data_IF_734215643048
#
_entry.id   IF_734215643048
#
_cell.length_a   1.000
_cell.length_b   1.000
_cell.length_c   1.000
_cell.angle_alpha   90.00
_cell.angle_beta   90.00
_cell.angle_gamma   90.00
#
_symmetry.space_group_name_H-M   'P 1'
#
loop_
_entity.id
_entity.type
_entity.pdbx_description
1 polymer ?
#
# COMPACT_ATOMS: atom_id res chain seq x y z
N UNK A 1 -11.72 -19.43 -20.50
CA UNK A 1 -10.79 -18.60 -20.38
C UNK A 1 -11.26 -17.12 -20.95
N UNK A 2 -11.00 -16.78 -22.01
CA UNK A 2 -11.62 -15.37 -22.81
C UNK A 2 -12.95 -14.81 -22.12
N UNK A 3 -14.07 -15.43 -22.42
CA UNK A 3 -15.15 -15.50 -21.74
C UNK A 3 -15.31 -15.03 -20.35
N UNK A 4 -14.17 -15.70 -18.94
CA UNK A 4 -14.21 -15.80 -17.75
C UNK A 4 -13.58 -14.45 -17.71
N UNK A 5 -12.59 -14.84 -18.53
CA UNK A 5 -11.86 -13.11 -18.51
C UNK A 5 -12.34 -11.65 -18.74
N UNK A 6 -13.23 -11.44 -19.72
CA UNK A 6 -14.42 -10.44 -20.15
C UNK A 6 -15.22 -10.36 -18.92
N UNK A 7 -15.88 -11.16 -18.18
CA UNK A 7 -16.72 -10.83 -17.50
C UNK A 7 -15.98 -10.72 -16.31
N UNK A 8 -14.65 -11.08 -15.63
CA UNK A 8 -13.90 -10.66 -14.49
C UNK A 8 -13.60 -9.19 -14.51
N UNK A 9 -12.91 -8.37 -16.04
CA UNK A 9 -13.03 -6.97 -16.07
C UNK A 9 -13.83 -6.24 -16.13
N UNK A 10 -15.34 -6.76 -16.67
CA UNK A 10 -16.94 -6.10 -16.09
C UNK A 10 -17.01 -5.46 -14.65
N UNK A 11 -16.84 -6.76 -13.73
CA UNK A 11 -16.83 -7.19 -12.42
C UNK A 11 -16.14 -5.84 -12.15
N UNK A 12 -14.65 -6.27 -12.43
CA UNK A 12 -13.75 -5.12 -11.58
C UNK A 12 -13.99 -3.44 -11.96
N UNK A 13 -14.52 -3.28 -13.04
CA UNK A 13 -14.92 -1.77 -13.95
C UNK A 13 -16.12 -1.26 -12.97
N UNK A 14 -16.53 -2.29 -12.62
CA UNK A 14 -17.69 -1.68 -11.57
C UNK A 14 -17.30 -1.69 -10.23
N UNK A 15 -16.45 -2.54 -9.64
CA UNK A 15 -15.99 -2.58 -8.64
C UNK A 15 -15.23 -1.09 -7.92
N UNK A 16 -14.11 -0.81 -8.93
CA UNK A 16 -13.58 0.54 -9.25
C UNK A 16 -14.13 1.71 -9.78
N UNK A 17 -15.66 1.28 -10.08
CA UNK A 17 -16.31 2.56 -10.93
C UNK A 17 -16.39 3.63 -9.70
N UNK A 18 -17.08 4.86 -10.05
CA UNK A 18 -17.29 6.17 -9.43
C UNK A 18 -18.04 6.07 -8.04
N UNK A 19 -18.73 4.79 -7.61
CA UNK A 19 -19.64 5.05 -6.86
C UNK A 19 -18.35 4.70 -5.94
N UNK A 20 -17.31 3.30 -5.79
CA UNK A 20 -15.65 3.13 -4.40
C UNK A 20 -15.16 4.23 -4.28
N UNK A 21 -14.82 4.67 -5.96
CA UNK A 21 -13.68 5.84 -5.79
C UNK A 21 -13.84 7.30 -5.35
N UNK A 22 -15.52 7.81 -5.17
CA UNK A 22 -15.81 8.40 -4.32
C UNK A 22 -16.16 8.47 -2.98
N UNK A 23 -16.69 7.00 -2.59
CA UNK A 23 -16.70 6.36 -1.42
C UNK A 23 -15.22 6.81 -0.71
N UNK A 24 -13.91 6.33 -1.23
CA UNK A 24 -13.12 6.39 -0.59
C UNK A 24 -12.45 7.80 -0.37
N UNK A 25 -12.17 8.44 -1.75
CA UNK A 25 -12.19 10.25 -1.62
C UNK A 25 -12.70 10.79 -0.91
N UNK A 26 -14.34 10.75 -0.65
CA UNK A 26 -14.57 10.94 -0.05
C UNK A 26 -14.48 11.18 1.65
N UNK A 27 -14.32 9.98 1.89
CA UNK A 27 -13.83 9.61 3.54
C UNK A 27 -12.62 10.67 3.76
N UNK A 28 -11.76 10.22 3.04
CA UNK A 28 -10.45 10.88 2.80
C UNK A 28 -10.51 12.70 3.03
N UNK A 29 -11.40 13.21 2.19
CA UNK A 29 -11.86 14.48 2.31
C UNK A 29 -12.53 14.83 3.73
N UNK A 30 -13.15 14.21 4.24
CA UNK A 30 -14.05 14.07 5.65
C UNK A 30 -13.18 14.07 6.85
N UNK A 31 -12.33 13.56 6.81
CA UNK A 31 -11.19 13.58 7.86
C UNK A 31 -10.54 14.48 7.19
N UNK A 32 -9.85 14.98 6.45
CA UNK A 32 -9.11 16.02 6.24
C UNK A 32 -9.19 17.13 6.73
N UNK A 33 -11.00 17.82 6.36
CA UNK A 33 -11.43 18.39 7.00
C UNK A 33 -11.45 18.86 8.75
N UNK A 34 -11.82 17.46 9.19
CA UNK A 34 -12.64 17.42 10.43
C UNK A 34 -11.64 17.38 11.17
N UNK A 35 -10.46 16.72 10.81
CA UNK A 35 -8.86 16.55 11.67
C UNK A 35 -8.24 17.82 11.44
N UNK A 36 -8.83 19.15 10.82
CA UNK A 36 -7.92 20.16 10.86
C UNK A 36 -6.74 20.19 9.94
N UNK A 37 -6.86 19.28 8.71
CA UNK A 37 -5.74 18.98 7.74
C UNK A 37 -4.08 18.12 8.54
N UNK A 38 -4.75 17.16 9.06
CA UNK A 38 -3.92 16.50 10.00
C UNK A 38 -2.28 16.07 9.53
N UNK A 39 -2.83 15.64 8.19
CA UNK A 39 -1.56 15.00 7.14
C UNK A 39 -0.37 16.71 6.97
N UNK A 40 -1.08 17.70 7.15
CA UNK A 40 0.30 19.27 7.17
C UNK A 40 0.33 19.66 8.53
N UNK A 41 -0.70 19.12 9.31
CA UNK A 41 -0.07 19.86 10.56
C UNK A 41 0.63 19.36 11.60
N UNK A 42 0.45 18.00 11.48
CA UNK A 42 1.08 17.15 12.58
C UNK A 42 1.76 16.29 11.70
N UNK A 43 2.16 16.48 10.31
CA UNK A 43 3.36 15.58 9.95
C UNK A 43 4.57 15.43 10.54
N UNK A 44 5.09 16.27 11.10
CA UNK A 44 6.35 16.76 12.03
C UNK A 44 6.41 15.98 12.59
N UNK A 45 5.28 15.74 13.57
CA UNK A 45 5.13 15.09 15.12
C UNK A 45 4.85 13.39 14.54
N UNK A 46 4.55 13.24 13.35
CA UNK A 46 4.02 11.54 12.90
C UNK A 46 5.72 11.31 12.82
N UNK A 47 6.45 12.06 12.18
CA UNK A 47 7.56 11.49 11.86
C UNK A 47 8.69 11.42 13.36
N UNK A 48 8.20 12.05 14.39
CA UNK A 48 8.95 12.21 15.50
C UNK A 48 8.62 10.62 16.52
N UNK A 49 6.87 10.83 16.01
CA UNK A 49 6.40 9.58 16.78
C UNK A 49 6.86 8.14 16.22
N UNK A 50 7.43 8.13 14.76
CA UNK A 50 7.87 6.33 14.20
C UNK A 50 9.10 6.37 15.34
N UNK A 51 9.85 7.58 16.07
CA UNK A 51 10.88 6.42 16.91
C UNK A 51 11.05 6.64 18.17
N UNK A 52 9.98 7.22 18.60
CA UNK A 52 9.31 7.36 20.04
C UNK A 52 9.23 6.14 20.46
N UNK A 53 10.21 5.63 21.55
CA UNK A 53 10.24 4.34 22.52
C UNK A 53 8.29 4.47 23.54
N UNK A 54 7.59 3.44 23.23
CA UNK A 54 6.47 3.59 23.93
C UNK A 54 6.62 1.82 24.81
N UNK A 55 5.85 2.34 25.86
CA UNK A 55 6.49 1.41 27.42
C UNK A 55 4.49 0.72 27.13
N UNK A 56 4.17 0.73 26.45
CA UNK A 56 2.93 0.22 26.10
C UNK A 56 2.22 -1.01 25.99
N UNK A 57 1.29 -1.80 25.87
CA UNK A 57 0.96 -3.16 25.39
C UNK A 57 1.34 -2.99 23.97
N UNK A 58 1.69 -4.72 23.71
CA UNK A 58 1.89 -4.81 22.01
C UNK A 58 2.97 -5.91 21.70
N UNK A 59 3.44 -5.94 20.16
CA UNK A 59 3.86 -7.72 20.15
C UNK A 59 5.18 -6.53 19.79
N UNK A 60 5.22 -5.23 18.84
CA UNK A 60 6.39 -4.77 17.90
C UNK A 60 6.48 -3.44 18.38
N UNK A 61 7.73 -2.79 17.83
CA UNK A 61 7.93 -1.19 18.52
C UNK A 61 6.74 -0.46 17.12
N UNK A 62 6.34 0.19 17.18
CA UNK A 62 5.93 1.50 16.21
C UNK A 62 6.63 1.78 15.00
N UNK A 63 7.92 1.17 14.99
CA UNK A 63 8.38 1.67 13.81
C UNK A 63 8.42 0.21 13.19
N UNK A 64 8.01 -1.45 13.92
CA UNK A 64 8.44 -2.20 13.22
C UNK A 64 7.12 -2.49 12.86
N UNK A 65 6.09 -2.15 13.25
CA UNK A 65 4.61 -2.01 13.03
C UNK A 65 4.53 -0.77 11.41
N UNK A 66 5.02 0.04 11.45
CA UNK A 66 4.94 0.66 10.57
C UNK A 66 6.04 -0.21 9.28
N UNK A 67 7.29 -0.71 9.43
CA UNK A 67 7.67 -1.30 8.46
C UNK A 67 6.77 -2.49 8.12
N UNK A 68 6.36 -3.23 9.00
CA UNK A 68 5.55 -4.04 8.62
C UNK A 68 4.17 -3.73 8.16
N UNK A 69 3.66 -2.93 7.86
CA UNK A 69 2.44 -2.02 7.04
C UNK A 69 3.11 -1.83 5.94
N UNK A 70 4.71 -1.13 5.74
CA UNK A 70 5.65 -0.87 4.37
C UNK A 70 5.75 -1.88 3.49
N UNK A 71 6.04 -3.28 4.35
CA UNK A 71 6.34 -4.04 3.66
C UNK A 71 5.16 -4.77 3.00
N UNK A 72 3.52 -4.38 3.22
CA UNK A 72 2.71 -4.99 2.59
C UNK A 72 2.34 -4.33 1.32
N UNK A 73 3.00 -2.66 1.50
CA UNK A 73 2.46 -1.91 0.60
C UNK A 73 3.14 -1.38 -0.53
N UNK A 74 4.59 -1.54 0.46
CA UNK A 74 5.68 -0.96 -0.51
C UNK A 74 5.73 -2.59 -1.77
N UNK A 75 5.56 -2.53 -2.58
CA UNK A 75 5.56 -3.64 -3.62
C UNK A 75 5.48 -3.39 -5.00
N UNK A 76 5.12 -4.31 -5.58
CA UNK A 76 4.53 -4.33 -7.22
C UNK A 76 3.69 -3.28 -7.68
N UNK A 77 2.88 -2.41 -6.66
CA UNK A 77 2.51 -1.15 -7.20
C UNK A 77 2.79 -0.15 -6.89
N UNK A 78 4.34 0.25 -5.98
CA UNK A 78 5.05 1.43 -6.62
C UNK A 78 6.28 1.19 -8.08
N UNK A 79 5.95 0.08 -8.60
CA UNK A 79 6.98 -0.06 -9.35
C UNK A 79 6.30 -0.09 -11.20
N UNK A 80 5.83 -1.40 -10.72
CA UNK A 80 4.48 -1.87 -11.88
C UNK A 80 3.39 -0.98 -11.85
N UNK A 81 2.64 -0.69 -10.85
CA UNK A 81 1.38 0.16 -10.93
C UNK A 81 1.56 1.42 -11.25
N UNK A 82 2.54 1.85 -10.75
CA UNK A 82 2.98 3.38 -11.05
C UNK A 82 2.54 3.51 -12.71
N UNK A 83 4.14 2.40 -13.58
CA UNK A 83 3.93 2.99 -14.90
C UNK A 83 2.54 2.04 -15.48
N UNK A 84 1.86 1.30 -15.20
CA UNK A 84 0.08 0.86 -15.26
C UNK A 84 -0.56 2.26 -15.72
N UNK A 85 -0.17 2.62 -14.22
CA UNK A 85 -1.16 4.46 -14.33
C UNK A 85 -0.76 5.15 -15.12
N UNK A 86 0.52 5.24 -15.77
CA UNK A 86 0.62 6.42 -16.49
C UNK A 86 0.77 5.99 -18.02
N UNK A 87 0.85 4.49 -18.26
CA UNK A 87 0.68 4.30 -19.52
C UNK A 87 -0.65 4.03 -19.86
N UNK A 88 -1.87 3.74 -19.03
CA UNK A 88 -3.21 3.77 -19.04
C UNK A 88 -3.94 5.51 -19.09
N UNK A 89 -3.14 6.48 -17.96
CA UNK A 89 -3.86 7.54 -17.30
C UNK A 89 -2.90 8.35 -18.45
N UNK A 90 -1.71 7.95 -19.21
CA UNK A 90 -0.70 9.21 -19.60
C UNK A 90 -0.12 9.91 -17.63
N UNK A 91 1.06 10.69 -18.39
CA UNK A 91 1.72 11.83 -16.84
C UNK A 91 0.95 12.39 -16.12
N UNK A 92 -0.43 12.60 -16.28
CA UNK A 92 -1.58 13.00 -15.62
C UNK A 92 -2.18 11.97 -14.40
N UNK A 93 -1.72 10.83 -14.95
CA UNK A 93 -2.42 9.78 -13.51
C UNK A 93 -1.22 9.97 -12.45
N UNK A 94 -0.40 10.47 -12.56
CA UNK A 94 0.91 10.48 -11.38
C UNK A 94 0.17 11.69 -10.50
N UNK A 95 -0.27 13.09 -10.95
CA UNK A 95 -1.17 13.88 -10.43
C UNK A 95 -2.03 13.24 -9.53
N UNK A 96 -3.21 12.81 -10.37
CA UNK A 96 -3.76 11.95 -9.63
C UNK A 96 -3.74 11.10 -8.33
N UNK A 97 -2.07 10.71 -8.18
CA UNK A 97 -2.65 9.45 -7.19
C UNK A 97 -1.79 10.77 -6.36
N UNK A 98 -1.07 11.73 -6.37
CA UNK A 98 -0.75 12.89 -5.25
C UNK A 98 -2.21 12.88 -4.78
N UNK A 99 -3.23 13.28 -5.24
CA UNK A 99 -4.18 13.72 -4.95
C UNK A 99 -5.17 12.71 -3.77
N UNK A 100 -4.84 11.67 -4.18
CA UNK A 100 -5.95 10.22 -3.25
C UNK A 100 -4.63 10.14 -2.40
N UNK A 101 -3.28 9.61 -2.46
CA UNK A 101 -2.64 9.94 -1.20
C UNK A 101 -2.52 10.70 -0.46
N UNK A 102 -2.94 12.27 -0.50
CA UNK A 102 -3.01 13.43 0.19
C UNK A 102 -4.10 13.10 1.20
N UNK A 103 -5.42 13.14 0.22
CA UNK A 103 -6.36 12.55 1.25
C UNK A 103 -6.51 11.34 1.46
N UNK A 104 -6.00 10.28 0.79
CA UNK A 104 -5.25 8.88 1.93
C UNK A 104 -4.78 9.25 3.34
N UNK A 105 -3.86 9.90 3.56
CA UNK A 105 -3.28 9.72 4.79
C UNK A 105 -3.81 10.57 6.08
N UNK A 106 -5.27 11.32 5.79
CA UNK A 106 -6.35 10.83 6.75
C UNK A 106 -6.75 9.81 6.85
N UNK A 107 -7.33 9.17 5.86
CA UNK A 107 -8.18 8.08 6.10
C UNK A 107 -7.22 6.96 7.09
N UNK A 108 -6.10 6.84 6.73
CA UNK A 108 -4.83 6.15 6.96
C UNK A 108 -4.69 6.37 8.23
N UNK A 109 -4.57 7.55 8.73
CA UNK A 109 -4.66 7.85 10.54
C UNK A 109 -5.71 7.59 11.04
N UNK A 110 -7.24 7.78 10.85
CA UNK A 110 -8.23 7.60 11.18
C UNK A 110 -8.07 5.67 11.53
N UNK A 111 -7.56 5.07 10.25
CA UNK A 111 -7.59 3.37 10.96
C UNK A 111 -6.32 2.90 11.61
N UNK A 112 -5.16 3.96 12.04
CA UNK A 112 -4.52 3.24 13.02
C UNK A 112 -5.29 3.33 14.36
N UNK A 113 -5.72 4.54 14.46
CA UNK A 113 -6.29 5.03 15.67
C UNK A 113 -7.17 4.18 15.72
N UNK A 114 -8.35 3.92 15.36
CA UNK A 114 -9.42 2.78 15.29
C UNK A 114 -8.56 1.17 15.86
N UNK A 115 -7.37 0.83 15.25
CA UNK A 115 -6.75 -0.78 14.92
C UNK A 115 -6.31 -0.40 16.21
N UNK A 116 -5.88 0.33 17.20
CA UNK A 116 -5.49 0.81 18.43
C UNK A 116 -6.50 0.64 19.55
N UNK A 117 -7.26 1.54 19.17
CA UNK A 117 -8.92 1.28 20.58
C UNK A 117 -9.55 0.88 20.53
N UNK A 118 -9.23 -0.56 19.46
CA UNK A 118 -10.19 -1.69 19.47
C UNK A 118 -9.61 -2.69 19.49
N UNK A 119 -8.60 -3.11 19.26
CA UNK A 119 -7.42 -4.12 19.59
C UNK A 119 -7.67 -4.74 21.01
N UNK A 120 -7.39 -6.55 20.77
CA UNK A 120 -7.51 -7.69 22.06
C UNK A 120 -6.44 -8.27 21.90
N UNK A 121 -6.00 -8.69 22.79
CA UNK A 121 -5.72 -10.20 23.11
C UNK A 121 -6.09 -11.22 22.26
N UNK A 122 -5.38 -12.45 21.83
CA UNK A 122 -6.02 -13.40 21.25
C UNK A 122 -5.93 -14.47 22.44
N UNK A 123 -5.99 -15.98 22.16
CA UNK A 123 -5.84 -16.69 23.12
C UNK A 123 -3.91 -17.19 23.04
N UNK A 124 -3.45 -16.75 22.47
CA UNK A 124 -1.99 -17.22 22.70
C UNK A 124 -1.33 -15.75 23.68
N UNK A 125 -2.18 -14.82 23.91
CA UNK A 125 -1.29 -13.49 24.44
C UNK A 125 -1.27 -12.73 23.23
N UNK A 126 -1.44 -12.66 21.59
CA UNK A 126 -0.81 -11.87 21.10
C UNK A 126 -1.79 -10.72 20.46
N UNK A 127 -1.39 -9.56 20.32
CA UNK A 127 -2.15 -8.38 19.71
C UNK A 127 -3.12 -9.12 18.59
N UNK A 128 -4.48 -8.66 18.66
CA UNK A 128 -5.53 -8.78 17.58
C UNK A 128 -6.18 -7.34 17.06
N UNK A 129 -6.30 -7.38 16.12
CA UNK A 129 -6.78 -6.05 16.32
C UNK A 129 -7.15 -5.60 14.25
N UNK A 130 -7.49 -4.34 14.11
CA UNK A 130 -7.82 -4.09 12.31
C UNK A 130 -9.20 -4.16 12.31
N UNK A 131 -9.61 -3.99 10.81
CA UNK A 131 -11.36 -3.23 10.82
C UNK A 131 -12.13 -4.37 11.66
N UNK A 132 -11.74 -5.75 11.47
CA UNK A 132 -13.00 -6.73 12.09
C UNK A 132 -13.42 -6.28 13.43
N UNK A 133 -12.46 -5.83 14.37
CA UNK A 133 -12.66 -5.99 15.81
C UNK A 133 -13.11 -4.45 16.05
N UNK A 134 -12.98 -3.03 14.87
CA UNK A 134 -13.94 -2.05 15.32
C UNK A 134 -15.37 -1.94 14.49
N UNK A 135 -15.18 -2.82 13.29
CA UNK A 135 -16.40 -3.49 12.90
C UNK A 135 -17.32 -3.80 13.79
N UNK A 136 -16.79 -5.02 14.85
CA UNK A 136 -17.82 -5.93 15.57
C UNK A 136 -17.91 -4.93 17.02
N UNK A 137 -17.11 -4.40 17.56
CA UNK A 137 -16.99 -3.65 18.62
C UNK A 137 -17.65 -2.31 18.66
N UNK A 138 -16.77 -1.57 18.02
CA UNK A 138 -17.34 -0.27 17.35
C UNK A 138 -18.65 -0.04 17.23
N UNK A 139 -18.49 -0.65 15.98
CA UNK A 139 -19.88 -0.27 15.45
C UNK A 139 -20.92 -1.32 15.00
N UNK A 140 -21.12 -2.83 16.11
CA UNK A 140 -22.12 -3.49 16.55
C UNK A 140 -22.25 -3.93 15.39
N UNK A 141 -21.36 -4.65 14.74
CA UNK A 141 -21.66 -5.15 13.05
C UNK A 141 -20.92 -6.21 12.83
N UNK A 142 -21.01 -7.72 13.26
CA UNK A 142 -20.16 -8.82 13.00
C UNK A 142 -20.57 -9.42 11.51
N UNK A 143 -21.42 -8.88 11.29
CA UNK A 143 -21.59 -8.80 9.53
C UNK A 143 -20.64 -8.32 8.59
N UNK A 144 -20.60 -7.08 8.89
CA UNK A 144 -19.61 -6.67 8.35
C UNK A 144 -18.01 -6.86 8.58
N UNK A 145 -17.55 -7.08 9.83
CA UNK A 145 -16.47 -7.68 10.36
C UNK A 145 -15.99 -8.94 9.93
N UNK A 146 -17.16 -10.25 9.29
CA UNK A 146 -16.68 -11.43 8.56
C UNK A 146 -16.41 -11.08 6.83
N UNK A 147 -17.50 -10.34 7.05
CA UNK A 147 -17.45 -9.66 5.10
C UNK A 147 -15.78 -9.21 5.16
N UNK A 148 -15.50 -7.91 6.03
CA UNK A 148 -13.97 -7.82 5.72
C UNK A 148 -12.91 -8.73 5.98
N UNK A 149 -13.44 -9.47 6.80
CA UNK A 149 -12.34 -10.97 7.45
C UNK A 149 -11.99 -11.77 6.64
N UNK A 150 -13.62 -12.05 5.34
CA UNK A 150 -13.50 -13.29 4.19
C UNK A 150 -12.35 -12.33 3.11
N UNK A 151 -12.44 -10.87 3.23
CA UNK A 151 -12.30 -10.27 1.77
C UNK A 151 -10.38 -10.70 1.99
N UNK A 152 -10.14 -9.86 3.16
CA UNK A 152 -8.62 -9.95 3.44
C UNK A 152 -8.04 -11.46 3.41
N UNK A 153 -8.72 -12.70 4.17
CA UNK A 153 -8.23 -13.56 3.67
C UNK A 153 -8.63 -13.75 1.90
N UNK A 154 -9.10 -13.42 0.99
CA UNK A 154 -9.11 -13.70 -0.50
C UNK A 154 -7.79 -13.05 -1.07
N UNK A 155 -7.82 -11.57 -0.87
CA UNK A 155 -6.55 -10.72 -1.10
C UNK A 155 -5.03 -11.38 -0.69
N UNK A 156 -5.57 -11.81 0.72
CA UNK A 156 -3.70 -12.89 0.80
C UNK A 156 -3.08 -13.87 -0.25
N UNK A 157 -4.63 -14.53 -0.27
CA UNK A 157 -4.93 -15.57 -0.99
C UNK A 157 -4.60 -15.29 -2.62
N UNK A 158 -5.58 -15.13 -3.14
CA UNK A 158 -5.53 -14.47 -4.11
C UNK A 158 -5.76 -13.58 -5.09
N UNK A 159 -4.71 -12.41 -4.24
CA UNK A 159 -4.84 -11.29 -5.19
C UNK A 159 -3.08 -10.49 -4.81
N UNK A 160 -3.29 -9.75 -4.06
CA UNK A 160 -1.91 -8.54 -4.11
C UNK A 160 -0.69 -9.56 -2.79
N UNK A 161 -1.60 -10.13 -2.23
CA UNK A 161 -0.61 -10.69 -1.15
C UNK A 161 0.29 -11.69 -1.77
N UNK A 162 -0.06 -12.06 -2.94
CA UNK A 162 0.69 -13.49 -3.52
C UNK A 162 0.98 -13.59 -4.88
N UNK A 163 0.19 -13.65 -5.41
CA UNK A 163 0.07 -14.01 -6.66
C UNK A 163 0.76 -13.08 -8.07
N UNK A 164 0.37 -11.81 -7.76
CA UNK A 164 1.02 -10.72 -8.03
C UNK A 164 2.31 -10.69 -7.80
N UNK A 165 2.61 -10.74 -6.57
CA UNK A 165 4.24 -10.37 -6.34
C UNK A 165 5.04 -11.82 -6.70
N UNK A 166 4.56 -13.04 -6.88
CA UNK A 166 5.34 -13.92 -6.84
C UNK A 166 5.55 -13.97 -8.51
N UNK A 167 4.53 -13.72 -9.34
CA UNK A 167 4.90 -14.15 -10.72
C UNK A 167 5.59 -12.48 -11.08
N UNK A 168 5.14 -11.49 -10.61
CA UNK A 168 6.18 -10.53 -10.75
C UNK A 168 7.85 -10.67 -10.65
N UNK A 169 8.41 -11.24 -9.41
CA UNK A 169 9.63 -11.94 -9.15
C UNK A 169 9.91 -12.66 -10.10
N UNK A 170 8.67 -13.75 -10.03
CA UNK A 170 9.23 -14.70 -11.34
C UNK A 170 9.52 -13.75 -13.00
N UNK A 171 9.17 -13.48 -13.03
CA UNK A 171 8.97 -12.56 -14.93
C UNK A 171 10.48 -12.21 -14.54
N UNK A 172 10.37 -11.05 -13.53
CA UNK A 172 11.57 -9.81 -13.43
C UNK A 172 12.88 -11.11 -13.08
N UNK A 173 12.83 -12.09 -12.75
CA UNK A 173 14.12 -12.96 -12.32
C UNK A 173 15.07 -13.65 -13.63
N UNK A 174 13.27 -14.25 -14.51
CA UNK A 174 13.88 -14.64 -15.77
C UNK A 174 14.51 -14.32 -16.83
N UNK A 175 13.84 -12.47 -17.06
CA UNK A 175 13.83 -11.80 -17.87
C UNK A 175 15.64 -10.76 -17.38
N UNK A 176 15.69 -11.15 -16.55
CA UNK A 176 17.26 -10.27 -15.78
C UNK A 176 18.48 -11.78 -15.75
N UNK A 177 18.38 -12.71 -15.74
CA UNK A 177 19.25 -13.52 -15.47
C UNK A 177 18.62 -14.57 -15.95
N UNK A 178 17.70 -15.03 -16.63
CA UNK A 178 17.56 -16.41 -17.17
C UNK A 178 16.67 -17.48 -16.49
N UNK A 179 17.10 -17.27 -14.98
CA UNK A 179 16.21 -17.82 -13.83
C UNK A 179 14.53 -18.60 -14.19
N UNK A 180 14.76 -19.92 -14.49
CA UNK A 180 13.89 -20.90 -14.37
C UNK A 180 12.81 -20.65 -13.48
N UNK A 181 11.30 -20.30 -13.89
CA UNK A 181 10.31 -20.13 -12.89
C UNK A 181 10.02 -21.00 -11.85
N UNK A 182 10.40 -22.62 -12.36
CA UNK A 182 10.60 -23.59 -11.04
C UNK A 182 11.76 -23.41 -10.06
N UNK A 183 12.32 -22.86 -9.93
CA UNK A 183 13.54 -22.18 -9.33
C UNK A 183 12.93 -21.11 -8.37
N UNK A 184 12.81 -20.07 -9.54
CA UNK A 184 12.03 -19.13 -8.46
C UNK A 184 10.88 -19.56 -7.53
N UNK A 185 10.08 -20.66 -7.74
CA UNK A 185 9.15 -21.22 -6.86
C UNK A 185 9.55 -22.05 -5.73
N UNK A 186 10.62 -22.22 -5.72
CA UNK A 186 11.36 -23.17 -4.82
C UNK A 186 11.55 -22.52 -3.95
N UNK A 187 12.47 -21.29 -4.39
CA UNK A 187 13.38 -20.57 -3.46
C UNK A 187 12.37 -19.41 -2.99
N UNK A 188 11.42 -19.01 -3.10
CA UNK A 188 10.29 -18.24 -2.52
C UNK A 188 9.85 -19.39 -1.34
N UNK A 189 9.09 -19.97 -2.19
CA UNK A 189 8.37 -20.82 -1.01
C UNK A 189 9.19 -21.37 -0.09
N UNK A 190 10.55 -21.85 0.06
CA UNK A 190 11.14 -22.12 1.36
C UNK A 190 11.60 -20.51 1.78
N UNK A 191 11.88 -19.52 1.35
CA UNK A 191 11.69 -18.51 2.00
C UNK A 191 11.00 -17.93 3.17
N UNK A 192 9.45 -17.70 2.32
CA UNK A 192 8.39 -17.74 3.00
C UNK A 192 7.96 -18.50 4.00
N UNK A 193 8.47 -19.73 3.88
CA UNK A 193 7.75 -20.61 4.66
C UNK A 193 8.58 -20.06 6.07
N UNK A 194 10.04 -19.98 5.94
CA UNK A 194 10.66 -19.92 7.31
C UNK A 194 10.86 -18.70 7.97
N UNK A 195 10.33 -17.63 7.14
CA UNK A 195 9.64 -16.37 7.89
C UNK A 195 8.51 -16.32 8.40
N UNK A 196 7.56 -17.07 8.09
CA UNK A 196 6.38 -16.61 8.50
C UNK A 196 5.91 -17.88 9.47
N UNK A 197 6.44 -19.44 9.59
CA UNK A 197 6.38 -20.05 10.38
C UNK A 197 6.99 -19.48 12.05
N UNK A 198 7.43 -17.80 12.11
CA UNK A 198 7.93 -17.20 13.02
C UNK A 198 7.46 -15.91 13.77
N UNK A 199 6.31 -15.66 12.95
CA UNK A 199 4.86 -15.22 13.23
C UNK A 199 5.38 -13.73 13.50
N UNK A 200 4.65 -12.49 13.69
CA UNK A 200 4.35 -11.16 13.59
C UNK A 200 5.68 -10.81 13.95
N UNK A 201 6.65 -11.09 15.06
CA UNK A 201 8.14 -10.25 15.56
C UNK A 201 9.25 -10.72 14.22
N UNK A 202 9.22 -12.30 13.58
CA UNK A 202 10.02 -12.56 12.60
C UNK A 202 10.07 -11.84 11.34
N UNK A 203 8.57 -11.48 11.00
CA UNK A 203 8.56 -10.75 10.22
C UNK A 203 8.63 -9.57 9.90
N UNK A 204 8.21 -8.55 11.15
CA UNK A 204 8.90 -6.97 11.44
C UNK A 204 10.20 -7.16 11.64
N UNK A 205 11.25 -8.10 11.93
CA UNK A 205 12.33 -8.06 12.02
C UNK A 205 13.16 -8.05 10.68
N UNK A 206 12.34 -9.05 9.76
CA UNK A 206 12.65 -8.85 8.45
C UNK A 206 12.45 -7.41 7.61
N UNK A 207 11.04 -7.13 7.99
CA UNK A 207 10.62 -5.94 7.58
C UNK A 207 11.70 -4.61 7.65
N UNK A 208 11.56 -3.96 8.77
CA UNK A 208 12.51 -3.17 9.85
C UNK A 208 14.10 -3.23 9.26
N UNK A 209 14.53 -4.05 8.35
CA UNK A 209 15.81 -3.98 7.63
C UNK A 209 15.64 -4.17 6.51
N UNK A 210 14.94 -4.49 5.84
CA UNK A 210 14.39 -4.52 4.21
C UNK A 210 14.22 -3.35 3.62
N UNK A 211 13.02 -3.18 4.36
CA UNK A 211 12.23 -1.77 3.81
C UNK A 211 13.49 -0.62 3.60
N UNK A 212 14.07 -0.35 4.80
CA UNK A 212 14.86 0.91 4.55
C UNK A 212 15.85 1.12 3.71
N UNK A 213 16.56 -0.76 3.51
CA UNK A 213 17.68 -0.64 2.50
C UNK A 213 17.16 -0.19 1.22
N UNK A 214 15.94 -1.06 1.01
CA UNK A 214 15.57 -0.96 -0.30
C UNK A 214 15.01 0.36 -0.66
N UNK A 215 14.30 0.67 0.12
CA UNK A 215 13.55 2.11 -0.13
C UNK A 215 15.05 3.29 -0.60
N UNK A 216 16.48 3.31 -0.04
CA UNK A 216 17.42 3.83 -0.02
C UNK A 216 18.12 3.49 -1.37
N UNK A 217 18.23 2.62 -1.71
CA UNK A 217 18.77 2.06 -3.00
C UNK A 217 18.17 2.49 -4.26
N UNK A 218 16.38 2.38 -4.05
CA UNK A 218 15.84 2.30 -4.77
C UNK A 218 15.44 4.15 -5.27
N UNK A 219 15.34 4.85 -4.21
CA UNK A 219 15.10 6.01 -4.42
C UNK A 219 16.69 6.95 -5.01
N UNK A 220 17.76 6.70 -4.18
CA UNK A 220 19.26 6.51 -4.41
C UNK A 220 18.86 6.46 -6.03
N UNK A 221 18.74 5.50 -6.71
CA UNK A 221 18.90 5.47 -8.41
C UNK A 221 17.94 6.66 -9.01
N UNK A 222 16.65 7.01 -8.69
CA UNK A 222 15.79 7.74 -8.86
C UNK A 222 16.47 9.37 -9.15
N UNK A 223 17.20 9.27 -7.33
CA UNK A 223 17.82 11.00 -7.17
C UNK A 223 19.09 10.95 -8.37
N UNK A 224 19.71 10.06 -8.73
CA UNK A 224 20.82 9.83 -10.13
C UNK A 224 20.21 10.60 -11.55
N UNK A 225 18.98 10.28 -11.69
CA UNK A 225 18.45 10.36 -13.00
C UNK A 225 17.94 11.77 -13.14
N UNK A 226 17.19 12.36 -11.49
CA UNK A 226 16.84 13.94 -11.01
C UNK A 226 17.90 14.73 -11.75
N UNK A 227 19.04 14.58 -10.70
CA UNK A 227 19.94 15.29 -10.76
C UNK A 227 20.84 15.27 -12.30
N UNK A 228 21.04 14.01 -12.96
CA UNK A 228 21.48 14.09 -14.44
C UNK A 228 20.63 14.86 -15.58
N UNK A 229 19.27 15.26 -14.93
CA UNK A 229 17.94 16.04 -15.93
C UNK A 229 17.53 17.05 -14.80
N UNK A 230 18.02 17.33 -14.29
CA UNK A 230 17.85 18.94 -13.28
C UNK A 230 16.91 19.61 -14.14
N UNK A 231 17.51 20.37 -15.37
CA UNK A 231 17.16 20.87 -16.38
C UNK A 231 15.25 20.88 -16.79
N UNK A 232 15.35 20.06 -16.92
CA UNK A 232 14.19 18.88 -17.93
C UNK A 232 12.93 18.91 -16.50
N UNK A 233 13.48 19.11 -15.28
CA UNK A 233 12.73 18.38 -14.10
C UNK A 233 11.48 19.57 -13.79
N UNK A 234 11.51 20.98 -13.87
CA UNK A 234 10.21 21.80 -13.80
C UNK A 234 9.35 21.59 -15.38
N UNK A 235 10.31 21.62 -16.03
CA UNK A 235 9.02 21.08 -17.64
C UNK A 235 8.14 20.03 -17.51
N UNK A 236 9.02 18.72 -16.22
CA UNK A 236 8.27 17.35 -16.49
C UNK A 236 7.41 17.61 -15.39
N UNK A 237 7.71 18.46 -14.06
CA UNK A 237 6.58 18.66 -13.38
C UNK A 237 5.35 19.79 -14.18
N UNK A 238 5.32 20.37 -14.63
CA UNK A 238 4.65 21.26 -15.36
C UNK A 238 3.37 20.51 -16.79
N UNK A 239 4.22 19.06 -17.22
CA UNK A 239 4.05 18.52 -18.06
C UNK A 239 3.06 17.43 -17.01
N UNK A 240 2.87 16.97 -16.05
CA UNK A 240 2.67 15.96 -15.01
C UNK A 240 1.21 16.77 -15.04
N UNK A 241 1.28 17.84 -14.46
CA UNK A 241 -0.22 18.88 -14.13
C UNK A 241 -0.67 19.21 -14.53
N UNK A 242 -0.40 19.71 -15.95
CA UNK A 242 -1.41 20.22 -16.96
C UNK A 242 -2.32 18.35 -17.76
N UNK A 243 -1.48 17.57 -17.78
CA UNK A 243 -1.93 16.59 -18.48
C UNK A 243 -3.07 15.88 -17.40
N UNK A 244 -3.32 16.57 -16.00
CA UNK A 244 -3.97 15.41 -15.07
C UNK A 244 -5.54 16.58 -15.78
N UNK A 245 -5.41 17.54 -16.44
CA UNK A 245 -6.81 18.14 -16.61
C UNK A 245 -6.79 18.59 -18.64
N UNK A 246 -5.85 18.02 -19.25
CA UNK A 246 -6.50 18.40 -20.17
C UNK A 246 -6.17 17.18 -21.36
N UNK A 247 -7.35 16.76 -22.06
CA UNK A 247 -7.31 15.92 -23.04
C UNK A 247 -6.40 15.65 -23.85
N UNK A 248 -5.31 14.45 -23.79
CA UNK A 248 -4.25 14.09 -24.49
C UNK A 248 -4.42 12.73 -25.60
N UNK A 249 -3.73 13.50 -26.83
CA UNK A 249 -3.27 12.47 -27.79
C UNK A 249 -2.80 11.14 -27.62
N UNK A 250 -3.58 9.65 -27.52
CA UNK A 250 -2.32 8.60 -27.64
C UNK A 250 -1.55 8.81 -28.64
N UNK A 251 -0.11 8.55 -28.46
CA UNK A 251 0.47 8.06 -29.24
C UNK A 251 0.71 6.74 -29.82
N UNK A 252 0.11 6.56 -31.11
CA UNK A 252 0.30 5.63 -32.04
C UNK A 252 -1.50 4.83 -31.84
N UNK A 253 -2.13 5.94 -32.38
CA UNK A 253 -3.45 5.42 -33.37
C UNK A 253 -5.33 4.67 -32.04
N UNK A 254 -4.86 4.75 -30.97
CA UNK A 254 -5.95 4.65 -29.78
C UNK A 254 -6.35 5.99 -29.41
N UNK A 255 -7.83 5.69 -28.82
CA UNK A 255 -8.69 7.01 -28.28
C UNK A 255 -7.93 7.87 -27.46
N UNK A 256 -8.24 9.01 -27.64
CA UNK A 256 -7.17 10.11 -26.31
C UNK A 256 -7.82 9.74 -25.21
N UNK A 257 -6.54 9.97 -24.48
CA UNK A 257 -6.84 10.00 -23.14
C UNK A 257 -8.18 10.93 -22.02
N UNK A 258 -8.74 11.03 -21.87
CA UNK A 258 -9.52 11.58 -20.57
C UNK A 258 -9.03 11.92 -19.51
N UNK A 259 -9.69 13.44 -19.27
CA UNK A 259 -8.98 13.40 -17.92
C UNK A 259 -9.63 12.31 -16.97
N UNK A 260 -10.89 11.84 -16.91
CA UNK A 260 -11.53 11.10 -16.48
C UNK A 260 -10.68 9.87 -16.48
N UNK A 261 -10.17 9.30 -17.50
CA UNK A 261 -9.04 8.40 -17.39
C UNK A 261 -8.24 8.31 -16.41
N UNK A 262 -7.49 9.56 -16.68
CA UNK A 262 -6.11 10.01 -15.85
C UNK A 262 -6.71 10.13 -14.41
N UNK A 263 -7.80 9.92 -14.25
CA UNK A 263 -8.10 10.42 -12.84
C UNK A 263 -8.65 9.06 -11.92
N UNK A 264 -9.24 8.23 -13.27
CA UNK A 264 -9.87 6.50 -12.36
C UNK A 264 -8.15 6.24 -12.24
N UNK A 265 -7.57 5.85 -13.23
CA UNK A 265 -6.44 5.07 -13.39
C UNK A 265 -5.12 6.09 -12.21
N UNK A 266 -5.08 6.89 -11.95
CA UNK A 266 -4.23 7.60 -10.83
C UNK A 266 -4.84 7.27 -9.48
N UNK A 267 -5.77 7.51 -9.24
CA UNK A 267 -6.86 7.15 -7.41
C UNK A 267 -6.87 5.68 -7.83
N UNK A 268 -7.06 4.65 -8.88
CA UNK A 268 -7.20 3.49 -8.20
C UNK A 268 -6.04 2.77 -7.94
N UNK A 269 -4.60 3.18 -8.77
CA UNK A 269 -3.30 2.55 -8.69
C UNK A 269 -2.19 3.30 -7.42
N UNK A 270 -3.29 4.75 -7.10
CA UNK A 270 -2.64 5.09 -6.33
C UNK A 270 -2.97 4.59 -4.68
N UNK A 271 -4.70 4.46 -4.56
CA UNK A 271 -4.80 3.44 -3.67
C UNK A 271 -4.56 1.80 -3.88
N UNK A 272 -4.22 1.25 -4.56
CA UNK A 272 -3.71 0.14 -5.04
C UNK A 272 -2.00 -0.07 -4.19
N UNK A 273 -1.49 0.67 -4.61
CA UNK A 273 0.16 1.09 -3.68
C UNK A 273 -0.17 1.00 -2.03
N UNK A 274 -0.67 2.29 -1.63
CA UNK A 274 -0.58 3.07 -0.75
C UNK A 274 -1.67 2.30 0.54
N UNK A 275 -3.00 1.60 -0.10
CA UNK A 275 -4.04 0.69 0.84
C UNK A 275 -4.77 1.74 1.79
N UNK A 276 -4.82 2.91 1.45
CA UNK A 276 -5.45 4.22 2.10
C UNK A 276 -7.04 3.34 2.18
N UNK A 277 -7.68 3.34 3.07
CA UNK A 277 -9.20 2.86 3.01
C UNK A 277 -9.61 1.36 2.54
N UNK A 278 -8.61 0.96 2.32
CA UNK A 278 -8.38 -0.82 2.19
C UNK A 278 -8.55 -1.04 3.48
N UNK A 279 -8.34 -1.01 4.53
CA UNK A 279 -8.13 -1.68 6.08
C UNK A 279 -6.84 -2.58 6.09
N UNK A 280 -6.46 -2.77 5.24
CA UNK A 280 -4.97 -3.99 5.49
C UNK A 280 -3.97 -3.37 6.58
N UNK A 281 -3.69 -2.29 6.73
CA UNK A 281 -2.62 -2.11 7.35
C UNK A 281 -2.88 -1.63 8.97
N UNK A 282 -4.20 -1.51 9.08
CA UNK A 282 -4.85 -1.25 10.65
C UNK A 282 -4.67 -2.70 11.15
N UNK A 283 -3.96 -3.81 10.44
CA UNK A 283 -4.11 -5.17 11.12
C UNK A 283 -2.78 -5.41 11.53
N UNK A 284 -1.65 -4.24 10.84
CA UNK A 284 -0.21 -4.38 11.63
C UNK A 284 0.11 -3.66 12.64
N UNK A 285 -0.56 -2.49 12.22
CA UNK A 285 -1.09 -1.05 13.69
C UNK A 285 -1.11 -1.48 14.63
N UNK A 286 -2.05 -2.40 14.98
CA UNK A 286 -2.59 -2.94 16.07
C UNK A 286 -1.44 -3.36 16.93
N UNK A 287 -0.51 -4.41 16.35
CA UNK A 287 0.23 -4.75 16.98
C UNK A 287 1.69 -3.92 17.67
N UNK A 288 1.12 -2.36 17.78
CA UNK A 288 2.50 -1.82 17.69
C UNK A 288 2.29 -1.40 19.32
N UNK A 289 3.33 -1.42 19.79
CA UNK A 289 3.26 -0.78 21.22
C UNK A 289 3.24 0.10 21.41
N UNK A 290 1.81 0.74 22.36
CA UNK A 290 1.61 2.16 22.76
C UNK A 290 0.18 2.46 23.05
N UNK A 291 0.09 3.47 23.78
CA UNK A 291 -1.45 3.97 24.82
C UNK A 291 -1.61 4.23 24.21
N UNK A 292 -1.21 5.23 23.26
CA UNK A 292 -1.82 6.50 22.56
C UNK A 292 -2.56 5.57 21.38
N UNK A 293 -3.54 5.65 20.96
CA UNK A 293 -4.15 5.82 19.48
C UNK A 293 -4.09 6.82 18.47
N UNK A 294 -3.99 8.04 18.73
CA UNK A 294 -4.04 9.32 17.99
C UNK A 294 -2.66 9.22 17.48
N UNK A 295 -1.42 8.60 18.45
CA UNK A 295 0.35 8.36 18.03
C UNK A 295 0.29 7.16 17.32
N UNK A 296 -0.12 6.10 17.08
CA UNK A 296 -0.15 5.09 15.91
C UNK A 296 -1.00 5.58 14.87
N UNK A 297 -2.09 6.80 14.67
CA UNK A 297 -2.93 7.29 14.19
C UNK A 297 -2.14 8.02 12.97
N UNK A 298 -1.19 8.38 13.39
CA UNK A 298 0.11 9.61 13.02
C UNK A 298 1.07 8.73 12.42
N UNK A 299 1.55 7.77 12.85
CA UNK A 299 2.58 6.87 12.52
C UNK A 299 2.14 6.38 11.40
N UNK A 300 0.63 6.04 11.25
CA UNK A 300 0.27 5.00 10.23
C UNK A 300 -0.14 5.84 8.83
N UNK A 301 -0.24 7.11 9.18
CA UNK A 301 -0.38 8.45 8.40
C UNK A 301 0.81 8.18 7.77
N UNK A 302 2.15 8.20 8.13
CA UNK A 302 3.45 8.46 7.23
C UNK A 302 3.66 7.40 6.24
N UNK A 303 3.28 5.94 6.70
CA UNK A 303 2.90 5.02 5.50
C UNK A 303 2.40 5.39 4.15
N UNK A 304 1.57 6.46 4.27
CA UNK A 304 1.03 6.80 2.86
C UNK A 304 1.91 7.63 2.11
N UNK A 305 2.16 8.64 3.13
CA UNK A 305 3.12 9.51 2.31
C UNK A 305 4.82 8.83 1.76
N UNK A 306 5.52 7.57 2.66
CA UNK A 306 6.31 7.27 2.13
C UNK A 306 5.90 6.93 1.03
N UNK A 307 5.09 6.20 1.09
CA UNK A 307 4.82 4.90 -0.48
C UNK A 307 4.22 5.89 -1.45
N UNK A 308 3.35 6.73 -1.82
CA UNK A 308 3.40 7.41 -2.84
C UNK A 308 3.62 8.49 -2.89
N UNK A 309 4.07 9.29 -1.74
CA UNK A 309 4.28 10.91 -2.01
C UNK A 309 5.85 10.71 -1.96
N UNK A 310 6.53 10.09 -1.96
CA UNK A 310 8.02 9.54 -2.23
C UNK A 310 7.88 8.66 -3.02
N UNK A 311 7.57 7.10 -2.98
CA UNK A 311 8.06 6.33 -3.69
C UNK A 311 7.79 6.44 -4.69
N UNK A 312 6.28 6.28 -5.26
CA UNK A 312 5.30 6.33 -6.65
C UNK A 312 5.69 7.90 -7.36
N UNK A 313 6.45 8.62 -6.52
CA UNK A 313 6.37 10.29 -7.28
C UNK A 313 8.30 10.08 -7.76
N UNK A 314 8.90 9.04 -7.12
CA UNK A 314 10.28 8.92 -7.79
C UNK A 314 9.95 7.84 -8.89
N UNK A 315 9.51 7.04 -8.71
CA UNK A 315 9.06 6.35 -9.93
C UNK A 315 8.45 7.00 -11.35
N UNK A 316 7.33 8.09 -11.09
CA UNK A 316 6.84 8.47 -11.95
C UNK A 316 7.40 9.72 -12.18
N UNK A 317 8.51 10.28 -11.67
CA UNK A 317 8.85 11.18 -12.22
C UNK A 317 10.14 10.62 -13.28
N UNK A 318 10.56 9.25 -12.53
CA UNK A 318 11.62 8.72 -13.79
C UNK A 318 11.47 8.38 -14.60
N UNK A 319 9.91 7.88 -15.18
CA UNK A 319 8.89 7.68 -16.28
C UNK A 319 8.96 8.59 -17.12
N UNK A 320 8.72 9.81 -16.25
CA UNK A 320 8.00 10.90 -17.39
C UNK A 320 9.35 12.08 -17.86
N UNK A 321 10.26 11.81 -17.23
CA UNK A 321 11.33 12.51 -17.42
C UNK A 321 12.13 12.01 -18.41
N UNK A 322 12.27 10.42 -18.56
CA UNK A 322 12.90 9.68 -19.37
C UNK A 322 12.04 9.65 -20.81
N UNK A 323 10.59 10.48 -20.52
CA UNK A 323 10.04 9.71 -22.10
C UNK A 323 9.65 8.56 -22.08
N UNK A 324 9.68 7.51 -21.11
CA UNK A 324 9.48 5.97 -21.19
C UNK A 324 8.26 5.73 -21.68
N UNK A 325 7.41 6.36 -21.39
CA UNK A 325 6.16 6.30 -21.46
C UNK A 325 5.24 6.27 -22.64
N UNK A 326 6.31 6.83 -24.00
CA UNK A 326 5.99 7.11 -25.54
C UNK A 326 6.28 5.97 -25.97
N UNK A 327 7.14 4.89 -25.31
CA UNK A 327 7.67 3.93 -25.73
C UNK A 327 6.56 2.40 -26.50
N UNK A 328 5.57 2.26 -25.92
CA UNK A 328 4.34 1.47 -25.66
C UNK A 328 4.37 0.69 -24.66
N UNK A 329 5.98 0.31 -23.74
CA UNK A 329 5.91 -0.24 -23.12
C UNK A 329 4.72 -0.11 -21.84
N UNK A 330 5.11 -1.47 -20.65
CA UNK A 330 3.88 -1.25 -19.69
C UNK A 330 4.80 -1.86 -18.20
N UNK A 331 3.98 -1.58 -17.63
CA UNK A 331 4.48 -2.23 -16.22
C UNK A 331 5.77 -2.02 -15.89
N UNK A 332 6.79 -3.16 -15.55
CA UNK A 332 7.95 -3.09 -14.93
C UNK A 332 9.14 -3.02 -16.28
N UNK A 333 8.38 -3.06 -17.28
CA UNK A 333 9.32 -3.38 -18.81
C UNK A 333 9.61 -1.32 -18.81
N UNK A 334 8.50 -0.58 -18.60
CA UNK A 334 9.01 1.02 -18.72
C UNK A 334 9.27 1.32 -17.63
N UNK A 335 9.18 0.76 -16.38
CA UNK A 335 10.25 1.29 -15.19
C UNK A 335 11.74 0.69 -15.62
N UNK A 336 12.14 0.13 -15.68
CA UNK A 336 13.22 -0.68 -16.27
C UNK A 336 14.15 -0.20 -17.34
N UNK A 337 12.63 0.33 -18.39
CA UNK A 337 13.25 1.70 -19.81
C UNK A 337 14.10 2.90 -18.78
N UNK A 338 12.94 3.07 -18.04
CA UNK A 338 13.37 4.70 -17.86
C UNK A 338 14.15 4.45 -16.72
N UNK A 339 15.22 3.66 -15.98
CA UNK A 339 15.92 3.68 -15.59
C UNK A 339 16.94 3.25 -16.10
N UNK A 340 17.12 2.31 -17.40
CA UNK A 340 17.96 2.10 -17.92
C UNK A 340 18.47 3.25 -18.80
N UNK A 341 17.64 4.18 -19.50
CA UNK A 341 18.39 5.26 -20.23
C UNK A 341 18.64 6.37 -19.16
N UNK A 342 17.64 6.76 -18.07
CA UNK A 342 18.03 7.54 -17.33
C UNK A 342 19.31 7.76 -16.16
N UNK A 343 20.00 7.02 -16.51
CA UNK A 343 20.99 6.48 -15.70
C UNK A 343 22.39 6.36 -16.84
N UNK A 344 23.91 6.73 -16.54
CA UNK A 344 24.87 6.97 -16.95
C UNK A 344 25.28 5.46 -17.62
N UNK A 345 25.05 4.52 -16.63
CA UNK A 345 25.29 3.34 -17.23
C UNK A 345 23.85 2.07 -17.18
N UNK A 346 23.36 1.35 -18.09
CA UNK A 346 22.34 1.61 -18.54
C UNK A 346 21.76 0.15 -17.42
N UNK A 347 23.04 -0.55 -17.41
CA UNK A 347 22.62 -1.71 -16.78
C UNK A 347 23.02 -1.75 -14.99
N UNK A 348 23.00 -0.97 -14.70
CA UNK A 348 22.85 -0.30 -13.35
C UNK A 348 21.45 0.24 -12.85
N UNK A 349 20.22 0.77 -13.64
CA UNK A 349 19.21 0.58 -13.76
C UNK A 349 18.40 -0.30 -14.22
N UNK A 350 18.67 -1.22 -15.03
CA UNK A 350 17.99 -2.60 -15.02
C UNK A 350 18.28 -3.38 -13.76
N UNK A 351 19.33 -3.28 -12.76
CA UNK A 351 20.16 -3.60 -11.85
C UNK A 351 18.73 -3.47 -10.42
N UNK A 352 18.85 -2.09 -10.12
CA UNK A 352 18.36 -1.23 -8.98
C UNK A 352 16.73 -1.66 -9.71
N UNK A 353 15.82 -1.94 -10.41
CA UNK A 353 14.89 -2.29 -10.76
C UNK A 353 14.38 -3.00 -10.28
N UNK A 354 15.24 -4.23 -11.38
CA UNK A 354 14.66 -5.68 -10.90
C UNK A 354 15.23 -6.37 -9.22
N UNK A 355 15.82 -6.15 -8.63
CA UNK A 355 16.38 -6.21 -7.39
C UNK A 355 15.13 -5.64 -6.58
N UNK A 356 14.84 -4.19 -6.96
CA UNK A 356 14.03 -3.93 -6.46
C UNK A 356 12.86 -4.14 -6.13
N UNK A 357 12.56 -4.61 -7.12
CA UNK A 357 11.11 -5.17 -7.78
C UNK A 357 11.12 -6.82 -7.00
N UNK A 358 12.14 -7.61 -6.37
CA UNK A 358 12.36 -9.08 -5.68
C UNK A 358 11.75 -8.70 -4.86
N UNK A 359 12.95 -7.50 -4.18
CA UNK A 359 12.68 -7.18 -2.52
C UNK A 359 11.71 -6.59 -2.01
N UNK A 360 10.64 -6.22 -2.69
CA UNK A 360 9.43 -5.21 -2.42
C UNK A 360 8.59 -6.03 -2.59
N UNK A 361 8.20 -6.99 -3.59
CA UNK A 361 7.61 -8.00 -4.02
C UNK A 361 7.39 -9.33 -3.01
N UNK A 362 8.84 -9.41 -2.60
CA UNK A 362 8.95 -10.35 -1.40
C UNK A 362 8.38 -9.98 0.09
N UNK A 363 8.83 -8.57 0.17
CA UNK A 363 8.19 -7.74 1.46
C UNK A 363 6.60 -7.63 1.91
N UNK A 364 6.35 -7.63 0.58
CA UNK A 364 4.82 -7.73 0.42
C UNK A 364 4.07 -9.34 0.66
N UNK A 365 5.00 -10.20 0.11
CA UNK A 365 4.05 -11.20 0.28
C UNK A 365 3.84 -11.87 2.07
N UNK A 366 5.46 -12.11 2.45
CA UNK A 366 5.26 -12.05 3.75
C UNK A 366 4.13 -10.76 5.02
N UNK A 367 4.41 -9.63 4.89
CA UNK A 367 3.67 -9.03 5.26
C UNK A 367 2.24 -9.58 5.01
N UNK A 368 0.99 -9.69 3.91
CA UNK A 368 -0.05 -9.84 3.55
C UNK A 368 -0.38 -11.48 4.14
N UNK A 369 1.04 -12.18 4.78
CA UNK A 369 0.80 -13.71 5.26
C UNK A 369 0.10 -13.05 6.74
N UNK A 370 0.64 -12.21 7.26
CA UNK A 370 0.10 -11.74 8.60
C UNK A 370 -1.08 -11.37 8.71
N UNK A 371 -1.49 -10.39 7.41
CA UNK A 371 -2.65 -9.95 7.29
C UNK A 371 -3.63 -10.70 7.14
N UNK A 372 -3.69 -11.73 6.19
CA UNK A 372 -4.43 -12.93 5.87
C UNK A 372 -4.55 -14.17 7.02
N UNK A 373 -3.60 -13.69 8.03
CA UNK A 373 -3.80 -15.05 9.23
C UNK A 373 -4.43 -14.18 10.07
N UNK A 374 -4.63 -12.94 10.31
CA UNK A 374 -5.09 -12.20 11.22
C UNK A 374 -6.69 -12.31 11.66
N UNK A 375 -6.97 -12.36 9.57
CA UNK A 375 -8.17 -12.20 9.45
C UNK A 375 -8.48 -13.42 9.44
N UNK A 376 -8.13 -14.55 9.23
CA UNK A 376 -8.48 -16.46 9.37
C UNK A 376 -8.71 -16.54 10.99
N UNK A 377 -7.60 -16.07 11.16
CA UNK A 377 -8.00 -16.02 13.36
C UNK A 377 -9.16 -15.41 13.58
N UNK A 378 -9.66 -14.29 13.10
CA UNK A 378 -11.15 -14.27 13.45
C UNK A 378 -12.20 -14.76 13.23
N UNK A 379 -12.18 -15.38 11.58
CA UNK A 379 -13.48 -16.58 11.01
C UNK A 379 -13.44 -17.47 11.93
N UNK A 380 -12.06 -18.56 12.33
CA UNK A 380 -12.08 -19.36 12.26
C UNK A 380 -11.26 -19.93 13.15
N UNK A 381 -10.81 -19.23 14.10
CA UNK A 381 -9.63 -19.22 15.31
C UNK A 381 -8.36 -19.86 14.80
N UNK A 382 -7.46 -20.41 16.10
CA UNK A 382 -6.00 -21.10 15.83
C UNK A 382 -6.03 -22.03 14.83
N UNK A 383 -7.30 -23.18 14.82
CA UNK A 383 -7.05 -24.15 14.13
C UNK A 383 -6.90 -23.74 12.82
N UNK A 384 -7.62 -22.72 12.34
CA UNK A 384 -7.71 -22.50 10.56
C UNK A 384 -6.44 -21.85 10.09
N UNK A 385 -5.79 -21.12 11.40
CA UNK A 385 -4.64 -20.73 10.51
C UNK A 385 -3.38 -21.18 10.35
N UNK A 386 -3.81 -22.32 11.25
CA UNK A 386 -2.59 -23.67 10.34
C UNK A 386 -2.58 -23.93 8.96
N UNK A 387 -4.44 -24.30 8.77
CA UNK A 387 -4.33 -24.63 7.12
C UNK A 387 -4.35 -23.49 6.15
N UNK A 388 -4.73 -22.27 6.79
CA UNK A 388 -4.29 -21.18 5.79
C UNK A 388 -2.90 -21.00 5.58
N UNK A 389 -2.03 -20.78 6.41
CA UNK A 389 -0.36 -21.25 6.48
C UNK A 389 -0.31 -22.30 5.08
N UNK A 390 -0.87 -23.39 5.16
CA UNK A 390 -0.08 -24.08 4.49
C UNK A 390 -0.89 -24.42 2.90
N UNK A 391 -1.87 -23.69 3.09
CA UNK A 391 -2.36 -23.27 1.47
C UNK A 391 -1.76 -22.02 1.45
N UNK A 392 -1.29 -20.76 2.07
CA UNK A 392 -0.63 -19.88 1.50
C UNK A 392 0.82 -20.06 0.88
N UNK A 393 1.28 -21.11 1.17
CA UNK A 393 2.59 -21.55 1.02
C UNK A 393 2.50 -22.34 -0.33
N UNK A 394 1.36 -23.24 -0.24
CA UNK A 394 1.34 -24.10 -1.24
C UNK A 394 0.66 -22.90 -2.97
N UNK A 395 0.11 -21.60 -2.28
CA UNK A 395 -0.18 -21.11 -3.74
C UNK A 395 0.73 -19.97 -4.07
N UNK A 396 2.03 -19.70 -3.00
CA UNK A 396 3.18 -18.90 -3.21
C UNK A 396 3.99 -20.10 -4.69
N UNK A 397 3.89 -21.40 -4.40
CA UNK A 397 4.83 -22.52 -5.03
C UNK A 397 3.97 -22.66 -6.25
N UNK A 398 2.72 -22.15 -6.86
CA UNK A 398 1.78 -22.24 -7.91
C UNK A 398 1.96 -20.97 -8.55
N UNK A 399 2.34 -19.41 -7.57
CA UNK A 399 2.08 -18.75 -8.15
C UNK A 399 2.79 -18.24 -10.03
N UNK A 400 4.23 -18.50 -9.92
CA UNK A 400 5.00 -18.16 -11.18
C UNK A 400 4.25 -18.95 -12.36
N UNK A 401 3.68 -19.76 -12.57
CA UNK A 401 2.83 -20.25 -13.49
C UNK A 401 1.64 -19.79 -14.05
N UNK A 402 1.12 -19.14 -13.04
CA UNK A 402 -0.12 -18.25 -13.44
C UNK A 402 -0.75 -17.04 -14.36
N UNK A 403 -1.20 -16.66 -15.15
CA UNK A 403 -1.18 -15.81 -15.97
C UNK A 403 -1.56 -14.77 -15.30
N UNK A 404 -0.80 -13.19 -15.75
CA UNK A 404 -1.16 -11.99 -15.35
C UNK A 404 -1.84 -11.30 -14.87
N UNK A 405 -2.79 -11.36 -16.44
CA UNK A 405 -4.10 -10.60 -16.24
C UNK A 405 -4.90 -11.12 -15.37
N UNK A 406 -5.27 -12.41 -15.58
CA UNK A 406 -6.06 -13.13 -14.58
C UNK A 406 -6.08 -12.19 -12.72
N UNK A 407 -4.42 -12.61 -12.88
CA UNK A 407 -4.07 -12.31 -11.08
C UNK A 407 -4.29 -10.99 -10.90
N UNK A 408 -4.50 -9.83 -12.24
CA UNK A 408 -4.43 -8.61 -11.67
C UNK A 408 -5.76 -8.29 -11.35
N UNK A 409 -6.21 -8.63 -12.10
CA UNK A 409 -8.51 -8.89 -12.16
C UNK A 409 -8.79 -8.75 -11.14
N UNK A 410 -8.74 -10.15 -10.68
CA UNK A 410 -8.83 -10.91 -9.18
C UNK A 410 -8.22 -10.40 -8.08
N UNK A 411 -7.34 -9.85 -7.97
CA UNK A 411 -6.56 -8.73 -6.67
C UNK A 411 -7.44 -7.80 -6.92
N UNK A 412 -8.08 -7.23 -7.61
CA UNK A 412 -8.48 -5.79 -7.95
C UNK A 412 -9.78 -5.85 -7.16
N UNK A 413 -10.28 -6.71 -7.40
CA UNK A 413 -11.96 -7.15 -7.45
C UNK A 413 -11.93 -7.01 -5.78
N UNK A 414 -10.78 -8.33 -5.32
CA UNK A 414 -11.63 -8.65 -3.93
C UNK A 414 -10.64 -7.56 -3.08
N UNK A 415 -9.47 -6.61 -3.50
CA UNK A 415 -9.34 -5.52 -2.79
C UNK A 415 -10.08 -4.35 -2.79
N UNK A 416 -10.90 -4.20 -3.87
CA UNK A 416 -12.39 -3.16 -3.75
C UNK A 416 -13.55 -3.80 -3.12
N UNK A 417 -13.55 -4.90 -3.16
CA UNK A 417 -14.72 -5.32 -2.00
C UNK A 417 -14.69 -5.17 -0.62
N UNK A 418 -13.41 -5.64 -0.18
CA UNK A 418 -12.43 -5.17 1.48
C UNK A 418 -12.43 -3.89 1.30
N UNK A 419 -12.40 -2.66 0.78
CA UNK A 419 -12.49 -1.64 1.46
C UNK A 419 -14.04 -1.01 1.37
N UNK A 420 -15.45 -1.64 0.89
CA UNK A 420 -16.58 -1.31 1.01
C UNK A 420 -16.60 -1.09 2.99
N UNK A 421 -16.77 -3.04 3.22
CA UNK A 421 -17.11 -2.61 4.97
C UNK A 421 -16.37 -1.86 5.97
N UNK A 422 -14.68 -1.56 5.28
CA UNK A 422 -13.70 -0.83 6.01
C UNK A 422 -14.31 0.63 6.19
N UNK A 423 -14.90 1.19 4.87
CA UNK A 423 -15.43 2.73 4.68
C UNK A 423 -16.33 3.00 5.66
N UNK A 424 -17.25 2.22 5.43
CA UNK A 424 -18.46 1.77 6.33
C UNK A 424 -18.27 2.44 8.05
N UNK A 425 -16.88 1.07 8.15
CA UNK A 425 -16.66 1.12 9.74
C UNK A 425 -16.31 2.56 9.70
N UNK A 426 -15.21 3.38 9.02
CA UNK A 426 -14.79 4.71 9.28
C UNK A 426 -15.84 5.89 9.97
N UNK A 427 -16.30 5.76 8.51
CA UNK A 427 -17.41 6.63 9.00
C UNK A 427 -18.97 6.52 9.61
N UNK A 428 -18.76 5.45 10.50
CA UNK A 428 -19.88 5.10 11.41
C UNK A 428 -19.25 5.51 12.83
N UNK A 429 -17.76 5.28 12.65
CA UNK A 429 -17.31 5.65 13.71
C UNK A 429 -16.50 7.13 13.73
N UNK A 430 -16.72 7.77 12.30
CA UNK A 430 -16.18 9.27 12.73
C UNK A 430 -16.19 10.09 13.93
N UNK A 431 -17.12 9.96 14.82
CA UNK A 431 -17.77 10.94 16.20
C UNK A 431 -16.43 10.61 17.00
N UNK A 432 -15.89 9.76 17.34
CA UNK A 432 -15.09 8.81 17.91
C UNK A 432 -13.74 9.09 17.48
N UNK A 433 -12.94 9.21 16.42
CA UNK A 433 -12.32 9.45 15.64
C UNK A 433 -11.55 11.24 15.96
N UNK A 434 -12.82 12.01 15.68
CA UNK A 434 -12.74 13.43 15.96
C UNK A 434 -12.59 13.59 17.58
N UNK A 435 -13.31 12.66 18.45
CA UNK A 435 -13.47 13.31 20.08
C UNK A 435 -11.58 12.50 20.71
N UNK A 436 -11.36 11.37 20.35
CA UNK A 436 -10.12 11.10 20.77
C UNK A 436 -9.14 12.23 20.02
N UNK A 437 -8.75 12.59 18.79
CA UNK A 437 -8.16 13.44 18.17
C UNK A 437 -7.93 14.89 19.13
N UNK A 438 -9.40 15.39 19.02
CA UNK A 438 -9.17 16.72 20.19
C UNK A 438 -8.61 16.93 21.48
N UNK A 439 -9.08 15.45 22.03
CA UNK A 439 -9.25 15.49 23.59
C UNK A 439 -7.49 15.20 24.08
N UNK A 440 -6.86 14.38 22.65
CA UNK A 440 -4.81 14.52 22.84
C UNK A 440 -4.55 15.31 22.67
N UNK A 441 -4.84 16.27 21.52
CA UNK A 441 -4.52 17.66 21.28
C UNK A 441 -4.49 18.93 21.94
N UNK A 442 -5.70 18.69 22.87
CA UNK A 442 -6.75 20.00 23.56
C UNK A 442 -5.45 19.68 24.88
N UNK A 443 -5.58 18.30 25.59
CA UNK A 443 -4.53 18.48 26.82
C UNK A 443 -3.25 18.90 26.33
N UNK A 444 -2.75 18.62 25.40
CA UNK A 444 -0.74 19.07 24.94
C UNK A 444 -1.22 20.61 25.07
N UNK A 445 -2.52 21.27 24.33
CA UNK A 445 -2.33 22.75 24.59
C UNK A 445 -2.40 23.23 25.92
N UNK A 446 -3.04 22.50 27.17
CA UNK A 446 -3.10 22.77 28.45
C UNK A 446 -1.87 22.82 28.64
N UNK A 447 -1.32 21.96 28.75
CA UNK A 447 0.64 21.27 29.08
C UNK A 447 1.24 22.79 28.50
N UNK A 448 1.25 22.73 27.30
CA UNK A 448 1.96 23.84 26.58
C UNK A 448 1.75 25.29 27.78
N UNK A 449 0.50 25.60 27.83
CA UNK A 449 0.33 26.98 28.33
C UNK A 449 0.57 26.88 29.75
N UNK A 450 0.74 25.72 30.55
CA UNK A 450 1.14 26.09 31.90
C UNK A 450 2.81 26.10 31.98
N UNK A 451 3.27 25.23 31.35
CA UNK A 451 4.39 25.31 31.08
C UNK A 451 5.56 26.91 31.04
N UNK A 452 4.40 27.27 29.83
CA UNK A 452 5.05 28.61 29.56
C UNK A 452 4.18 29.99 30.64
N UNK A 453 3.52 29.60 31.43
CA UNK A 453 3.25 30.35 32.90
C UNK A 453 4.20 30.44 33.55
N UNK A 454 4.95 28.97 33.89
CA UNK A 454 6.04 29.06 34.90
C UNK A 454 7.57 28.91 34.92
N UNK A 455 7.32 29.39 33.13
CA UNK A 455 9.02 30.19 32.64
C UNK A 455 9.05 31.28 32.59
#
# INVERSE_FOLDING_TARGET
MQLLTQILKQINDYVWGLPLICLLLGTGIYFTFKLRLIQLTKLKLAFKSIFKKHEGEGDVSSFQALCTALSSTIGTGNIVGVATAIAAGGPGALFWMWVSAFFGMATKYAEGLLAIRYRQKDENGEIAGGPMYYLEKGLHSPFLAKIFAFFGVSVALLGIGTFTQVKSISDGLSMSIGMPRYVTAILLTVAVAFITIGGIQRIASVAEKVIPLMCILYIGGVVLILVSHITLLPSTLALIIKSAFTPQAVFGGGTGITMVIAMQKGISRGIFSNESGLGSAPIAAAAAKTDSCVEQGLVSMTGTFIDTIVICTMTGLAIVLTQSYTTGLDGAAMTTHAFSVGLFIPLIGKYIVNIGLVFFAFTTIIGWNYYGERCMYYLKGLKAVKIYKIVYIIFIAIGPFMSLDFIFILADIVNGCMAIPNLIGLIGLRKEIVAETEQYFGCDQEIEFITNMEG
#
